data_IF_386690927655
#
_entry.id   IF_386690927655
#
_cell.length_a   1.000
_cell.length_b   1.000
_cell.length_c   1.000
_cell.angle_alpha   90.00
_cell.angle_beta   90.00
_cell.angle_gamma   90.00
#
_symmetry.space_group_name_H-M   'P 1'
#
loop_
_entity.id
_entity.type
_entity.pdbx_description
1 polymer ?
#
# COMPACT_ATOMS: atom_id res chain seq x y z
N UNK A 1 5.37 -0.87 1.35
CA UNK A 1 5.87 -0.78 0.52
C UNK A 1 7.50 -0.71 0.75
N UNK A 2 7.89 -0.11 1.66
CA UNK A 2 9.45 0.14 2.10
C UNK A 2 9.39 -0.76 3.10
N UNK A 3 8.91 -1.67 4.34
CA UNK A 3 9.34 -2.35 4.54
C UNK A 3 9.14 -3.81 4.36
N UNK A 4 8.35 -3.71 2.79
CA UNK A 4 8.22 -5.12 2.42
C UNK A 4 9.56 -5.24 2.35
N UNK A 5 10.22 -4.20 1.09
CA UNK A 5 11.14 -4.32 0.13
C UNK A 5 12.68 -4.44 1.05
N UNK A 6 12.08 -3.68 2.76
CA UNK A 6 13.64 -4.00 3.16
C UNK A 6 13.08 -5.62 3.47
N UNK A 7 12.56 -6.27 4.02
CA UNK A 7 12.38 -7.74 4.37
C UNK A 7 12.93 -8.35 3.22
N UNK A 8 12.20 -8.11 1.76
CA UNK A 8 12.85 -9.00 0.68
C UNK A 8 14.02 -9.18 0.50
N UNK A 9 14.86 -8.35 0.91
CA UNK A 9 16.53 -8.00 0.61
C UNK A 9 17.01 -8.16 1.75
N UNK A 10 16.64 -8.26 3.09
CA UNK A 10 17.39 -9.23 4.07
C UNK A 10 16.93 -10.49 3.70
N UNK A 11 16.04 -11.40 3.13
CA UNK A 11 16.13 -12.88 2.70
C UNK A 11 17.11 -12.92 1.79
N UNK A 12 16.69 -12.31 1.00
CA UNK A 12 17.94 -12.12 -0.24
C UNK A 12 19.20 -12.35 -0.02
N UNK A 13 20.23 -11.48 0.73
CA UNK A 13 20.98 -10.90 1.19
C UNK A 13 21.93 -12.54 2.01
N UNK A 14 20.80 -12.79 3.38
CA UNK A 14 20.98 -14.33 3.83
C UNK A 14 21.11 -15.03 3.17
N UNK A 15 20.69 -15.17 2.08
CA UNK A 15 20.46 -16.46 1.21
C UNK A 15 21.40 -16.46 0.67
N UNK A 16 21.97 -15.00 -0.24
CA UNK A 16 23.21 -15.52 -1.05
C UNK A 16 24.87 -15.48 0.05
N UNK A 17 24.78 -14.85 1.21
CA UNK A 17 25.78 -15.10 2.32
C UNK A 17 25.78 -16.91 2.49
N UNK A 18 24.66 -17.65 2.81
CA UNK A 18 24.52 -19.08 2.76
C UNK A 18 25.27 -19.78 1.55
N UNK A 19 25.05 -19.66 0.25
CA UNK A 19 25.28 -19.51 -1.36
C UNK A 19 26.79 -19.65 -0.80
N UNK A 20 27.24 -18.31 -0.48
CA UNK A 20 29.00 -18.42 -0.88
C UNK A 20 29.76 -18.90 0.35
N UNK A 21 29.20 -19.24 1.45
CA UNK A 21 29.38 -19.86 2.72
C UNK A 21 29.19 -21.43 2.23
N UNK A 22 28.25 -21.85 1.66
CA UNK A 22 28.41 -22.99 1.37
C UNK A 22 29.61 -23.83 0.28
N UNK A 23 29.81 -22.75 -0.32
CA UNK A 23 31.78 -22.99 -1.00
C UNK A 23 32.66 -22.57 -0.45
N UNK A 24 32.85 -22.12 0.76
CA UNK A 24 33.83 -22.12 1.35
C UNK A 24 34.80 -23.41 1.44
N UNK A 25 36.33 -22.63 1.31
CA UNK A 25 37.26 -23.81 1.37
C UNK A 25 37.45 -24.71 2.51
N UNK A 26 36.92 -23.91 3.60
CA UNK A 26 36.96 -24.88 5.08
C UNK A 26 35.73 -25.48 4.69
N UNK A 27 35.83 -26.73 5.29
CA UNK A 27 34.79 -28.06 5.64
C UNK A 27 33.81 -27.86 6.18
N UNK A 28 34.49 -27.54 7.35
CA UNK A 28 33.37 -27.19 8.29
C UNK A 28 32.40 -26.36 8.74
N UNK A 29 32.89 -25.03 7.69
CA UNK A 29 32.19 -23.85 7.70
C UNK A 29 31.59 -24.12 6.22
N UNK A 30 32.18 -25.18 5.44
CA UNK A 30 30.89 -25.54 3.95
C UNK A 30 30.04 -26.10 4.63
N UNK A 31 29.98 -27.03 5.70
CA UNK A 31 29.46 -28.07 5.97
C UNK A 31 27.97 -27.52 6.68
N UNK A 32 28.34 -26.73 7.21
CA UNK A 32 27.23 -25.89 8.16
C UNK A 32 26.46 -25.03 7.56
N UNK A 33 27.51 -24.43 6.39
CA UNK A 33 26.27 -23.55 6.14
C UNK A 33 25.64 -23.81 4.83
N UNK A 34 25.86 -25.29 4.20
CA UNK A 34 24.96 -25.98 3.73
C UNK A 34 23.36 -26.52 4.48
N UNK A 35 23.58 -27.09 5.86
CA UNK A 35 22.80 -27.17 6.67
C UNK A 35 21.65 -26.23 6.67
N UNK A 36 22.22 -24.83 6.75
CA UNK A 36 21.26 -23.77 6.59
C UNK A 36 20.99 -23.31 5.28
N UNK A 37 21.39 -23.64 4.33
CA UNK A 37 21.08 -23.35 2.87
C UNK A 37 20.22 -24.46 2.30
N UNK A 38 20.11 -25.71 2.89
CA UNK A 38 19.33 -26.85 2.81
C UNK A 38 17.70 -26.17 3.36
N UNK A 39 17.17 -25.27 4.20
CA UNK A 39 16.54 -24.93 4.81
C UNK A 39 15.62 -23.75 4.35
N UNK A 40 16.66 -22.74 3.76
CA UNK A 40 16.14 -21.78 2.76
C UNK A 40 15.63 -22.50 1.51
N UNK A 41 16.20 -23.38 1.12
CA UNK A 41 15.86 -24.15 0.19
C UNK A 41 14.49 -25.04 0.18
N UNK A 42 14.43 -25.39 0.96
CA UNK A 42 12.98 -26.14 1.58
C UNK A 42 11.78 -25.27 1.93
N UNK A 43 12.20 -23.93 1.84
CA UNK A 43 11.03 -23.03 1.95
C UNK A 43 11.05 -22.19 0.26
N UNK A 44 11.98 -22.16 -0.36
CA UNK A 44 12.11 -21.45 -1.99
C UNK A 44 12.27 -20.01 -1.59
N UNK A 45 11.93 -19.26 -2.51
CA UNK A 45 11.94 -17.94 -2.71
C UNK A 45 10.55 -17.08 -2.18
N UNK A 46 10.23 -16.49 -0.84
CA UNK A 46 9.20 -15.72 -0.99
C UNK A 46 9.26 -14.85 -1.05
N UNK A 47 9.85 -14.25 -1.74
CA UNK A 47 10.01 -12.52 -2.09
C UNK A 47 9.10 -12.32 -3.31
N UNK A 48 8.74 -13.81 -3.89
CA UNK A 48 7.31 -12.91 -5.28
C UNK A 48 6.24 -13.50 -4.93
N UNK A 49 5.59 -13.99 -3.32
CA UNK A 49 4.45 -14.38 -3.09
C UNK A 49 3.77 -13.28 -2.62
N UNK A 50 2.08 -13.80 -2.08
CA UNK A 50 1.43 -12.66 -1.57
C UNK A 50 2.24 -12.66 -0.30
N UNK A 51 2.02 -11.15 0.58
CA UNK A 51 2.66 -10.53 1.58
C UNK A 51 2.23 -11.58 3.30
N UNK A 52 1.19 -12.25 3.10
CA UNK A 52 1.08 -13.21 4.50
C UNK A 52 1.29 -14.32 4.21
N UNK A 53 1.43 -15.16 2.81
CA UNK A 53 2.14 -15.85 2.31
C UNK A 53 3.27 -15.77 2.75
N UNK A 54 4.58 -15.18 2.47
CA UNK A 54 5.94 -14.39 2.69
C UNK A 54 5.29 -14.82 4.28
N UNK A 55 5.34 -13.99 4.95
CA UNK A 55 5.18 -14.18 6.26
C UNK A 55 4.93 -14.96 7.02
N UNK A 56 4.01 -15.90 6.66
CA UNK A 56 4.15 -17.17 6.90
C UNK A 56 5.19 -18.45 6.72
N UNK A 57 5.82 -18.34 5.65
CA UNK A 57 7.05 -18.88 5.17
C UNK A 57 7.94 -17.86 6.22
N UNK A 58 8.24 -17.01 6.22
CA UNK A 58 9.45 -16.59 7.16
C UNK A 58 9.56 -16.53 8.45
N UNK A 59 8.11 -16.62 9.01
CA UNK A 59 8.28 -16.96 10.38
C UNK A 59 8.38 -18.58 10.57
N UNK A 60 8.22 -19.71 9.52
CA UNK A 60 8.30 -21.26 9.53
C UNK A 60 9.93 -21.17 9.42
N UNK A 61 10.74 -20.19 8.66
CA UNK A 61 11.83 -20.35 8.55
C UNK A 61 12.55 -19.96 9.55
N UNK A 62 12.44 -18.81 10.34
CA UNK A 62 13.06 -18.11 11.06
C UNK A 62 12.86 -19.15 12.63
N UNK A 63 11.59 -19.94 12.72
CA UNK A 63 11.43 -20.66 13.63
C UNK A 63 12.38 -22.22 13.95
N UNK A 64 12.68 -22.74 12.72
CA UNK A 64 13.66 -23.70 12.03
C UNK A 64 15.09 -23.39 11.95
N UNK A 65 15.54 -22.24 11.97
CA UNK A 65 16.63 -21.13 12.16
C UNK A 65 17.09 -21.51 13.71
N UNK A 66 16.61 -20.82 14.48
CA UNK A 66 16.66 -20.84 16.02
C UNK A 66 16.79 -22.48 16.53
N UNK A 67 16.03 -23.19 15.79
CA UNK A 67 16.29 -24.57 16.66
C UNK A 67 17.52 -25.27 16.05
N UNK A 68 18.10 -25.00 14.96
CA UNK A 68 19.17 -25.47 14.71
C UNK A 68 20.62 -25.10 15.93
N UNK A 69 20.80 -24.03 17.07
CA UNK A 69 20.99 -23.99 17.74
C UNK A 69 22.56 -22.39 17.72
N UNK A 70 22.42 -22.08 18.75
CA UNK A 70 23.45 -20.82 18.72
C UNK A 70 24.90 -21.35 18.40
N UNK A 71 25.55 -22.53 18.83
CA UNK A 71 26.86 -23.11 18.50
C UNK A 71 27.35 -23.05 16.60
N UNK A 72 25.96 -23.26 16.03
CA UNK A 72 26.21 -23.47 14.54
C UNK A 72 26.22 -22.16 14.20
N UNK A 73 25.09 -21.31 14.60
CA UNK A 73 24.93 -19.93 13.87
C UNK A 73 26.20 -19.13 13.85
N UNK A 74 26.85 -19.58 15.56
CA UNK A 74 28.20 -18.80 15.68
C UNK A 74 29.32 -19.14 14.99
N UNK A 75 28.73 -20.65 14.48
CA UNK A 75 30.04 -21.03 13.58
C UNK A 75 30.48 -20.51 12.19
N UNK A 76 29.40 -20.18 11.75
CA UNK A 76 29.45 -19.62 10.15
C UNK A 76 29.09 -17.86 10.44
N UNK A 77 28.85 -17.29 11.57
CA UNK A 77 28.57 -15.95 11.57
C UNK A 77 27.14 -15.13 11.19
N UNK A 78 26.08 -16.29 11.38
CA UNK A 78 25.12 -16.45 11.05
C UNK A 78 24.13 -15.47 12.00
N UNK A 79 24.13 -15.11 13.24
CA UNK A 79 23.79 -14.19 14.17
C UNK A 79 23.21 -13.01 13.86
N UNK A 80 23.80 -12.60 13.02
CA UNK A 80 23.50 -11.24 12.48
C UNK A 80 22.77 -11.46 11.13
N UNK A 81 22.71 -12.25 10.33
CA UNK A 81 21.64 -12.38 9.27
C UNK A 81 20.31 -12.65 9.79
N UNK A 82 20.47 -13.84 10.96
CA UNK A 82 19.38 -14.18 11.69
C UNK A 82 18.31 -13.06 12.58
N UNK A 83 19.07 -12.04 13.28
CA UNK A 83 18.37 -11.31 13.69
C UNK A 83 17.94 -9.69 12.85
N UNK A 84 18.54 -9.77 11.47
CA UNK A 84 18.31 -8.78 10.44
C UNK A 84 16.99 -9.32 10.51
N UNK A 85 16.79 -10.07 9.63
CA UNK A 85 15.79 -10.99 9.10
C UNK A 85 14.09 -10.87 9.60
N UNK A 86 15.10 -11.15 11.15
CA UNK A 86 13.81 -11.46 11.80
C UNK A 86 13.24 -9.77 12.74
N UNK A 87 14.01 -8.78 12.71
CA UNK A 87 13.76 -7.24 12.62
C UNK A 87 13.37 -6.61 11.61
N UNK A 88 13.60 -7.17 10.02
CA UNK A 88 12.65 -6.86 9.32
C UNK A 88 11.27 -7.25 9.10
N UNK A 89 10.73 -8.71 9.17
CA UNK A 89 9.74 -9.41 9.40
C UNK A 89 8.72 -8.81 10.44
N UNK A 90 9.47 -8.21 11.88
CA UNK A 90 8.54 -7.58 12.55
C UNK A 90 8.45 -6.49 12.40
N UNK A 91 9.37 -5.36 11.84
CA UNK A 91 9.24 -3.89 11.07
C UNK A 91 7.88 -4.22 10.22
N UNK A 92 7.86 -4.83 9.15
CA UNK A 92 6.70 -5.19 8.39
C UNK A 92 5.32 -5.87 8.73
N UNK A 93 5.30 -6.60 9.98
CA UNK A 93 4.50 -6.81 10.57
C UNK A 93 3.27 -5.74 11.37
N UNK A 94 4.04 -5.10 12.12
CA UNK A 94 3.89 -3.74 12.84
C UNK A 94 3.48 -2.90 11.76
N UNK A 95 4.13 -2.44 10.58
CA UNK A 95 3.59 -1.47 9.38
C UNK A 95 2.38 -2.03 9.09
N UNK A 96 1.84 -3.51 8.86
CA UNK A 96 0.55 -3.75 8.43
C UNK A 96 -0.43 -3.79 9.58
N UNK A 97 -0.41 -3.78 10.83
CA UNK A 97 -0.95 -3.92 11.93
C UNK A 97 -1.21 -2.13 12.47
N UNK A 98 -0.34 -1.40 11.54
CA UNK A 98 -0.61 -0.14 11.87
C UNK A 98 -1.58 1.03 10.97
N UNK A 99 -1.47 0.27 9.57
CA UNK A 99 -2.33 1.16 8.89
C UNK A 99 -3.48 0.47 8.27
N UNK A 100 -4.00 -1.06 9.21
CA UNK A 100 -5.08 -1.65 9.10
C UNK A 100 -5.66 -1.01 10.68
N UNK A 101 -5.10 -0.53 11.32
CA UNK A 101 -5.91 0.03 12.58
C UNK A 101 -5.91 1.80 12.04
N UNK A 102 -5.25 2.60 11.32
CA UNK A 102 -5.31 3.96 10.46
C UNK A 102 -6.87 3.71 9.45
N UNK A 103 -6.64 2.32 9.02
CA UNK A 103 -7.71 2.01 8.30
C UNK A 103 -9.01 1.86 8.81
N UNK A 104 -9.25 1.46 10.23
CA UNK A 104 -10.50 0.80 10.78
C UNK A 104 -11.03 2.19 11.71
N UNK A 105 -9.72 3.09 11.62
CA UNK A 105 -10.31 4.65 12.54
C UNK A 105 -11.01 5.25 11.17
N UNK A 106 -10.33 5.39 10.45
CA UNK A 106 -11.66 6.13 9.43
C UNK A 106 -12.69 6.20 9.19
N UNK A 107 -13.31 7.26 9.70
CA UNK A 107 -14.65 7.29 10.01
C UNK A 107 -15.24 7.48 8.48
N UNK A 108 -15.77 6.09 8.03
CA UNK A 108 -16.86 6.22 7.08
C UNK A 108 -17.53 7.40 6.66
N UNK A 109 -18.05 8.52 6.00
CA UNK A 109 -18.89 9.05 5.99
C UNK A 109 -18.59 10.49 6.68
N UNK A 110 -17.54 11.01 7.00
CA UNK A 110 -16.91 12.42 7.00
C UNK A 110 -16.94 13.07 5.86
N UNK A 111 -16.74 12.63 4.58
CA UNK A 111 -16.30 13.17 3.17
C UNK A 111 -18.01 13.12 2.92
N UNK A 112 -18.73 12.27 3.46
CA UNK A 112 -20.17 12.46 3.05
C UNK A 112 -20.79 14.08 3.95
N UNK A 113 -20.89 13.80 4.95
CA UNK A 113 -21.24 14.91 5.61
C UNK A 113 -20.67 15.99 5.23
N UNK A 114 -19.37 16.13 5.15
CA UNK A 114 -19.01 17.43 4.71
C UNK A 114 -19.32 18.00 3.34
N UNK A 115 -20.04 17.30 2.35
CA UNK A 115 -20.22 17.99 1.18
C UNK A 115 -21.73 17.80 1.58
N UNK A 116 -21.86 17.09 2.33
CA UNK A 116 -23.87 17.75 2.93
C UNK A 116 -23.63 19.24 2.79
N UNK A 117 -22.80 19.26 4.45
CA UNK A 117 -22.39 20.55 5.04
C UNK A 117 -22.43 21.52 4.09
N UNK A 118 -21.15 21.30 2.94
CA UNK A 118 -21.08 22.46 2.13
C UNK A 118 -22.14 22.84 0.94
N UNK A 119 -23.05 21.72 0.45
CA UNK A 119 -24.02 21.92 -0.14
C UNK A 119 -24.90 23.03 0.18
N UNK A 120 -25.19 22.28 2.07
CA UNK A 120 -26.47 23.18 2.55
C UNK A 120 -26.05 24.81 2.72
N UNK A 121 -25.01 25.13 2.86
CA UNK A 121 -24.35 26.00 3.09
C UNK A 121 -24.43 26.96 1.87
N UNK A 122 -23.76 26.44 0.70
CA UNK A 122 -23.81 27.16 -0.76
C UNK A 122 -25.47 27.31 -1.12
N UNK A 123 -26.74 26.53 -1.10
CA UNK A 123 -27.66 26.36 -1.25
C UNK A 123 -28.27 27.95 -0.54
N UNK A 124 -28.09 27.75 0.52
CA UNK A 124 -28.59 29.02 2.19
C UNK A 124 -28.23 30.49 0.97
N UNK A 125 -26.65 30.34 0.67
CA UNK A 125 -25.97 31.37 0.36
C UNK A 125 -26.26 32.34 -1.11
N UNK A 126 -26.98 30.96 -2.07
CA UNK A 126 -27.75 31.55 -3.44
C UNK A 126 -28.99 32.20 -3.16
N UNK A 127 -29.47 31.28 -2.23
CA UNK A 127 -31.22 31.99 -2.22
C UNK A 127 -30.74 33.36 -1.26
N UNK A 128 -29.95 33.32 -0.28
CA UNK A 128 -30.02 34.71 0.72
C UNK A 128 -29.45 35.49 -0.44
N UNK A 129 -28.82 35.69 -1.39
CA UNK A 129 -28.02 36.57 -2.75
C UNK A 129 -29.17 36.79 -3.47
N UNK A 130 -29.96 35.98 -3.79
CA UNK A 130 -31.15 35.94 -4.91
C UNK A 130 -31.69 36.80 -4.15
N UNK A 131 -32.79 36.68 -2.70
CA UNK A 131 -33.54 37.61 -2.29
C UNK A 131 -33.15 39.30 -1.84
N UNK A 132 -31.88 39.09 -1.52
CA UNK A 132 -31.39 40.85 -1.64
C UNK A 132 -30.94 41.42 -2.81
N UNK A 133 -30.77 40.44 -4.06
CA UNK A 133 -30.77 41.31 -5.34
C UNK A 133 -32.55 41.78 -5.71
N UNK A 134 -33.11 40.73 -5.82
CA UNK A 134 -34.56 41.14 -5.63
C UNK A 134 -35.07 42.38 -5.01
N UNK A 135 -34.34 42.57 -3.36
CA UNK A 135 -35.03 43.84 -2.65
C UNK A 135 -34.04 44.81 -2.71
N UNK A 136 -32.92 45.17 -3.09
CA UNK A 136 -31.73 45.96 -3.14
C UNK A 136 -31.57 46.47 -4.90
N UNK A 137 -32.07 45.52 -6.04
CA UNK A 137 -31.48 46.14 -7.07
C UNK A 137 -30.68 44.75 -7.46
N UNK A 138 -30.18 43.97 -8.58
CA UNK A 138 -29.31 43.67 -9.17
C UNK A 138 -27.90 44.03 -9.25
N UNK A 139 -27.39 45.21 -9.33
CA UNK A 139 -26.03 45.48 -9.65
C UNK A 139 -25.00 45.71 -8.78
N UNK A 140 -25.50 45.55 -7.64
CA UNK A 140 -24.76 45.25 -6.48
C UNK A 140 -24.16 43.98 -6.11
N UNK A 141 -25.17 42.63 -7.02
CA UNK A 141 -25.04 41.30 -7.17
C UNK A 141 -24.76 40.65 -8.21
N UNK A 142 -24.91 41.65 -9.17
CA UNK A 142 -24.48 41.02 -10.70
C UNK A 142 -23.11 40.15 -10.61
N UNK A 143 -22.10 41.01 -10.51
CA UNK A 143 -20.51 40.66 -10.91
C UNK A 143 -20.71 38.72 -10.12
N UNK A 144 -21.17 38.97 -8.51
CA UNK A 144 -20.99 38.01 -7.60
C UNK A 144 -21.26 36.50 -8.45
N UNK A 145 -22.87 36.63 -8.98
CA UNK A 145 -23.76 36.02 -9.58
C UNK A 145 -23.46 35.33 -10.98
N UNK A 146 -22.88 36.24 -11.84
CA UNK A 146 -22.17 36.21 -13.15
C UNK A 146 -20.81 34.94 -12.81
N UNK A 147 -19.85 34.96 -11.91
CA UNK A 147 -18.85 34.33 -11.49
C UNK A 147 -19.28 33.12 -11.02
N UNK A 148 -20.26 32.99 -10.29
CA UNK A 148 -20.70 31.54 -9.88
C UNK A 148 -21.51 30.96 -11.00
N UNK A 149 -22.10 31.66 -11.84
CA UNK A 149 -22.60 30.66 -12.90
C UNK A 149 -21.78 29.84 -13.73
N UNK A 150 -20.19 31.37 -14.04
CA UNK A 150 -19.62 30.67 -14.79
C UNK A 150 -18.85 29.37 -14.13
N UNK A 151 -18.65 29.26 -12.75
CA UNK A 151 -17.93 28.30 -11.99
C UNK A 151 -19.03 26.91 -12.46
N UNK A 152 -20.05 27.45 -12.06
CA UNK A 152 -21.61 26.02 -12.30
C UNK A 152 -20.72 25.28 -13.76
N UNK A 153 -21.12 26.41 -14.99
CA UNK A 153 -21.31 25.97 -16.14
C UNK A 153 -19.75 25.21 -16.32
N UNK A 154 -18.83 25.82 -15.86
CA UNK A 154 -17.27 24.48 -16.32
C UNK A 154 -17.54 23.49 -15.56
N UNK A 155 -18.68 23.32 -14.51
CA UNK A 155 -17.72 22.18 -13.60
C UNK A 155 -19.44 21.16 -14.43
N UNK A 156 -20.68 22.04 -14.90
CA UNK A 156 -21.24 20.76 -15.47
C UNK A 156 -20.62 20.35 -16.80
N UNK A 157 -19.98 21.02 -17.57
CA UNK A 157 -19.02 20.41 -19.19
C UNK A 157 -17.98 19.92 -18.67
N UNK A 158 -17.35 19.55 -17.24
CA UNK A 158 -16.05 18.63 -16.88
C UNK A 158 -16.48 17.13 -16.34
N UNK A 159 -18.01 17.40 -15.63
CA UNK A 159 -19.08 16.46 -15.62
C UNK A 159 -19.51 15.19 -17.19
N UNK A 160 -20.05 16.61 -17.84
CA UNK A 160 -20.84 15.83 -18.89
C UNK A 160 -19.59 15.30 -19.63
N UNK A 161 -18.39 15.92 -19.98
CA UNK A 161 -17.45 14.93 -20.37
C UNK A 161 -16.73 14.13 -19.44
N UNK A 162 -16.86 13.65 -18.54
CA UNK A 162 -16.72 12.52 -17.69
C UNK A 162 -17.77 11.87 -17.70
N UNK A 163 -19.15 11.45 -18.12
CA UNK A 163 -19.68 10.85 -18.20
C UNK A 163 -19.53 10.03 -19.78
N UNK A 164 -19.33 10.57 -20.68
CA UNK A 164 -19.38 10.58 -22.04
C UNK A 164 -18.24 9.33 -22.23
N UNK A 165 -16.70 10.04 -21.26
CA UNK A 165 -16.02 8.69 -21.45
C UNK A 165 -15.64 7.62 -20.38
N UNK A 166 -16.77 7.38 -19.96
CA UNK A 166 -16.95 6.44 -18.95
C UNK A 166 -17.79 5.46 -19.41
N UNK A 167 -18.91 6.13 -20.37
CA UNK A 167 -19.89 5.52 -21.42
C UNK A 167 -19.00 4.85 -22.16
N UNK A 168 -18.04 5.31 -23.11
CA UNK A 168 -17.05 4.95 -24.01
C UNK A 168 -16.42 3.76 -23.93
N UNK A 169 -15.71 3.67 -22.26
CA UNK A 169 -15.20 2.46 -21.75
C UNK A 169 -15.80 1.60 -21.46
N UNK A 170 -17.24 1.31 -21.16
CA UNK A 170 -18.02 0.39 -20.60
C UNK A 170 -18.18 -0.30 -21.81
N UNK A 171 -18.32 0.18 -23.32
CA UNK A 171 -18.59 -0.01 -24.43
C UNK A 171 -17.56 -0.85 -24.85
N UNK A 172 -16.42 -0.07 -24.69
CA UNK A 172 -15.04 -0.94 -25.33
C UNK A 172 -14.49 -2.40 -24.39
N UNK A 173 -15.24 -2.35 -23.45
CA UNK A 173 -14.98 -3.87 -22.35
C UNK A 173 -16.30 -4.58 -22.55
N UNK A 174 -17.37 -4.38 -23.44
CA UNK A 174 -18.50 -5.26 -23.72
C UNK A 174 -18.26 -5.85 -24.95
N UNK A 175 -17.22 -5.44 -25.90
CA UNK A 175 -16.79 -5.83 -27.17
C UNK A 175 -16.75 -7.13 -27.40
N UNK A 176 -17.13 -8.52 -27.65
CA UNK A 176 -16.63 -9.23 -27.64
C UNK A 176 -15.17 -9.71 -28.49
N UNK A 177 -13.99 -10.67 -27.68
CA UNK A 177 -13.16 -10.44 -28.54
C UNK A 177 -13.47 -11.57 -29.75
N UNK A 178 -13.33 -11.10 -31.08
CA UNK A 178 -13.17 -11.70 -32.23
C UNK A 178 -12.29 -12.65 -32.81
N UNK A 179 -12.32 -13.60 -32.38
CA UNK A 179 -11.21 -14.91 -32.73
C UNK A 179 -10.53 -14.47 -34.38
#
# INVERSE_FOLDING_TARGET
AEADAARDNAWRAANNYLKAMAAHPTESLRRTATEFKTLFDKYGDPTSLPQTEESGILHNLLQDLKAIGNGKLSTIAFEAWLTHLESCETSFLSAVSQRTEEEAARQVGIVKESRQAADAAYRSLAGLVNALAVVNGDEAYATFIDRVNVIIDRQKTVLKARQTNGGRRKEEDERPSVL
#
